data_IF_010547877709
#
_entry.id   IF_010547877709
#
_cell.length_a   1.000
_cell.length_b   1.000
_cell.length_c   1.000
_cell.angle_alpha   90.00
_cell.angle_beta   90.00
_cell.angle_gamma   90.00
#
_symmetry.space_group_name_H-M   'P 1'
#
loop_
_entity.id
_entity.type
_entity.pdbx_description
1 polymer ?
#
# COMPACT_ATOMS: atom_id res chain seq x y z
N UNK A 1 43.98 24.22 -33.03
CA UNK A 1 42.62 24.32 -33.10
C UNK A 1 41.75 23.31 -31.78
N UNK A 2 41.46 24.08 -30.71
CA UNK A 2 40.94 23.89 -29.11
C UNK A 2 39.42 22.81 -29.77
N UNK A 3 39.27 21.20 -29.57
CA UNK A 3 37.86 20.93 -30.10
C UNK A 3 37.92 21.06 -28.80
N UNK A 4 35.91 21.76 -28.66
CA UNK A 4 35.83 22.30 -27.00
C UNK A 4 34.69 20.76 -26.93
N UNK A 5 35.50 20.01 -26.11
CA UNK A 5 34.98 18.66 -25.98
C UNK A 5 33.79 19.43 -24.60
N UNK A 6 32.75 20.11 -24.58
CA UNK A 6 31.95 20.15 -23.83
C UNK A 6 31.16 19.10 -24.91
N UNK A 7 31.04 17.83 -23.81
CA UNK A 7 30.33 16.48 -23.59
C UNK A 7 28.79 16.88 -23.39
N UNK A 8 27.98 16.61 -24.27
CA UNK A 8 26.61 17.10 -24.18
C UNK A 8 26.04 17.09 -22.80
N UNK A 9 25.65 17.37 -21.85
CA UNK A 9 24.98 17.86 -20.56
C UNK A 9 23.69 17.29 -21.09
N UNK A 10 22.86 17.06 -21.42
CA UNK A 10 21.50 16.66 -21.40
C UNK A 10 20.58 17.40 -20.62
N UNK A 11 20.56 18.44 -21.64
CA UNK A 11 19.86 19.61 -20.61
C UNK A 11 18.73 18.91 -19.86
N UNK A 12 18.57 18.97 -19.38
CA UNK A 12 17.33 18.41 -18.49
C UNK A 12 15.89 19.29 -18.55
N UNK A 13 15.19 18.43 -19.20
CA UNK A 13 13.92 18.74 -19.12
C UNK A 13 13.42 19.71 -17.88
N UNK A 14 12.35 20.67 -17.77
CA UNK A 14 12.10 21.09 -16.41
C UNK A 14 11.91 20.23 -15.32
N UNK A 15 11.06 19.19 -16.22
CA UNK A 15 10.38 17.94 -15.34
C UNK A 15 11.34 16.98 -14.80
N UNK A 16 12.38 16.72 -15.24
CA UNK A 16 13.79 16.22 -15.08
C UNK A 16 14.73 16.31 -13.88
N UNK A 17 14.82 17.83 -14.46
CA UNK A 17 15.60 18.48 -13.50
C UNK A 17 14.96 18.82 -12.15
N UNK A 18 13.03 19.02 -11.92
CA UNK A 18 12.62 19.16 -10.70
C UNK A 18 12.36 17.28 -9.90
N UNK A 19 12.73 16.48 -10.80
CA UNK A 19 12.38 14.72 -9.84
C UNK A 19 13.46 14.75 -9.50
N UNK A 20 14.73 14.97 -10.33
CA UNK A 20 16.57 15.36 -9.61
C UNK A 20 16.81 15.55 -8.44
N UNK A 21 16.08 17.00 -8.04
CA UNK A 21 16.24 17.46 -7.05
C UNK A 21 15.84 17.32 -5.81
N UNK A 22 14.35 16.41 -6.45
CA UNK A 22 13.43 16.60 -5.19
C UNK A 22 12.46 14.91 -5.37
N UNK A 23 13.57 13.56 -5.32
CA UNK A 23 12.67 12.53 -6.12
C UNK A 23 11.49 11.92 -5.01
N UNK A 24 11.32 12.16 -3.83
CA UNK A 24 10.11 12.00 -2.91
C UNK A 24 8.67 12.88 -3.13
N UNK A 25 8.91 13.63 -3.73
CA UNK A 25 8.21 15.03 -3.78
C UNK A 25 7.08 14.65 -5.12
N UNK A 26 8.80 14.59 -6.52
CA UNK A 26 8.29 14.25 -7.62
C UNK A 26 7.29 12.53 -7.62
N UNK A 27 7.55 11.97 -6.79
CA UNK A 27 7.55 10.25 -6.74
C UNK A 27 5.44 11.09 -6.22
N UNK A 28 5.36 11.37 -5.12
CA UNK A 28 4.36 11.66 -4.46
C UNK A 28 3.01 12.61 -5.58
N UNK A 29 3.87 13.33 -6.04
CA UNK A 29 2.68 14.00 -7.09
C UNK A 29 2.58 13.64 -8.49
N UNK A 30 3.50 12.89 -8.96
CA UNK A 30 3.15 11.84 -10.01
C UNK A 30 2.13 10.44 -10.00
N UNK A 31 2.43 10.09 -8.46
CA UNK A 31 1.34 8.88 -8.49
C UNK A 31 0.37 9.53 -8.13
N UNK A 32 -0.52 10.62 -7.55
CA UNK A 32 -1.48 10.99 -7.08
C UNK A 32 -2.18 11.17 -8.75
N UNK A 33 -0.91 12.44 -9.90
CA UNK A 33 -1.91 12.73 -11.03
C UNK A 33 -1.75 11.51 -11.21
N UNK A 34 -1.24 10.78 -11.85
CA UNK A 34 -1.48 9.34 -12.55
C UNK A 34 -2.58 8.76 -12.12
N UNK A 35 -2.27 8.23 -10.70
CA UNK A 35 -3.85 7.36 -10.68
C UNK A 35 -5.33 8.04 -10.81
N UNK A 36 -5.17 9.55 -10.13
CA UNK A 36 -6.64 10.38 -10.34
C UNK A 36 -6.54 10.40 -11.52
N UNK A 37 -5.87 10.85 -12.80
CA UNK A 37 -6.00 11.03 -13.94
C UNK A 37 -6.78 9.62 -14.54
N UNK A 38 -6.54 8.53 -14.15
CA UNK A 38 -6.49 6.96 -14.63
C UNK A 38 -7.89 6.72 -13.69
N UNK A 39 -8.32 7.32 -12.38
CA UNK A 39 -9.57 6.91 -11.95
C UNK A 39 -10.49 8.28 -12.23
N UNK A 40 -10.58 8.98 -13.11
CA UNK A 40 -11.43 10.04 -13.35
C UNK A 40 -12.49 9.35 -14.41
N UNK A 41 -12.47 8.94 -15.08
CA UNK A 41 -13.60 8.06 -15.93
C UNK A 41 -14.34 7.38 -15.35
N UNK A 42 -13.46 6.36 -14.33
CA UNK A 42 -14.63 5.79 -13.24
C UNK A 42 -15.25 6.32 -12.17
N UNK A 43 -14.87 7.46 -11.71
CA UNK A 43 -15.55 8.58 -10.96
C UNK A 43 -16.62 9.23 -11.54
N UNK A 44 -16.77 9.73 -12.95
CA UNK A 44 -17.38 10.23 -13.37
C UNK A 44 -18.30 9.15 -14.25
N UNK A 45 -18.22 7.91 -14.64
CA UNK A 45 -19.01 6.86 -14.92
C UNK A 45 -20.60 6.44 -14.11
N UNK A 46 -21.31 5.64 -14.51
CA UNK A 46 -22.57 5.48 -13.79
C UNK A 46 -22.22 4.41 -12.29
N UNK A 47 -20.90 4.34 -12.22
CA UNK A 47 -20.41 3.53 -10.80
C UNK A 47 -20.10 4.55 -10.20
N UNK A 48 -20.03 5.87 -10.45
CA UNK A 48 -19.90 6.89 -9.27
C UNK A 48 -20.82 8.03 -9.30
N UNK A 49 -20.11 9.17 -10.03
CA UNK A 49 -20.82 10.21 -9.97
C UNK A 49 -22.50 10.28 -11.65
N UNK A 50 -22.10 9.49 -12.10
CA UNK A 50 -23.22 9.79 -13.27
C UNK A 50 -22.80 10.45 -14.19
N UNK A 51 -22.15 10.95 -14.23
CA UNK A 51 -21.69 12.38 -15.23
C UNK A 51 -22.14 11.64 -16.65
N UNK A 52 -21.50 10.32 -16.54
CA UNK A 52 -20.99 9.81 -18.48
C UNK A 52 -21.96 8.60 -18.22
N UNK A 53 -22.78 8.52 -19.45
CA UNK A 53 -23.48 7.63 -19.83
C UNK A 53 -22.96 6.10 -19.61
N UNK A 54 -22.06 5.34 -19.30
CA UNK A 54 -21.74 4.11 -19.40
C UNK A 54 -21.28 3.36 -17.83
N UNK A 55 -21.38 2.16 -18.10
CA UNK A 55 -20.82 1.48 -16.65
C UNK A 55 -19.28 0.70 -16.91
N UNK A 56 -18.30 0.55 -16.16
CA UNK A 56 -16.90 -0.60 -16.24
C UNK A 56 -17.75 -1.86 -16.06
N UNK A 57 -17.34 -2.91 -16.85
CA UNK A 57 -17.32 -4.30 -16.85
C UNK A 57 -16.89 -5.28 -16.08
N UNK A 58 -17.92 -5.67 -15.14
CA UNK A 58 -17.87 -6.12 -13.95
C UNK A 58 -17.00 -8.17 -14.72
N UNK A 59 -15.77 -7.96 -14.09
CA UNK A 59 -14.81 -9.18 -14.06
C UNK A 59 -14.85 -9.52 -12.44
N UNK A 60 -15.09 -11.05 -12.35
CA UNK A 60 -15.40 -11.98 -11.09
C UNK A 60 -15.99 -11.16 -10.52
N UNK A 61 -17.27 -10.70 -10.66
CA UNK A 61 -18.15 -9.93 -9.73
C UNK A 61 -17.70 -8.96 -9.36
N UNK A 62 -16.72 -8.15 -9.71
CA UNK A 62 -16.78 -6.72 -9.38
C UNK A 62 -16.00 -5.89 -10.83
N UNK A 63 -16.01 -4.40 -10.50
CA UNK A 63 -15.89 -3.30 -11.37
C UNK A 63 -14.31 -3.13 -11.30
N UNK A 64 -13.81 -3.29 -10.01
CA UNK A 64 -12.62 -2.81 -9.28
C UNK A 64 -11.28 -3.40 -10.51
N UNK A 65 -11.24 -4.67 -11.60
CA UNK A 65 -10.48 -4.66 -12.07
C UNK A 65 -9.90 -3.39 -13.66
N UNK A 66 -11.29 -3.15 -13.70
CA UNK A 66 -11.16 -2.28 -15.02
C UNK A 66 -11.68 -0.47 -14.10
N UNK A 67 -11.84 -0.33 -13.21
CA UNK A 67 -12.08 0.54 -12.74
C UNK A 67 -11.23 1.36 -12.04
N UNK A 68 -10.52 0.47 -10.16
CA UNK A 68 -9.83 0.77 -9.82
C UNK A 68 -8.23 0.39 -10.35
N UNK A 69 -8.14 -0.41 -10.50
CA UNK A 69 -6.70 -1.45 -10.77
C UNK A 69 -5.56 -0.16 -11.93
N UNK A 70 -6.58 0.51 -12.64
CA UNK A 70 -5.72 1.18 -14.15
C UNK A 70 -4.77 2.55 -13.03
N UNK A 71 -5.23 2.92 -12.24
CA UNK A 71 -4.98 3.98 -11.36
C UNK A 71 -4.14 3.28 -10.37
N UNK A 72 -4.51 2.23 -9.51
CA UNK A 72 -3.75 1.34 -8.65
C UNK A 72 -1.93 0.96 -9.64
N UNK A 73 -1.91 0.71 -10.94
CA UNK A 73 -0.53 0.32 -11.31
C UNK A 73 0.13 1.80 -11.89
N UNK A 74 -0.74 2.74 -12.51
CA UNK A 74 -0.21 3.71 -12.85
C UNK A 74 0.36 4.94 -11.91
N UNK A 75 -0.02 5.27 -10.80
CA UNK A 75 0.16 5.50 -9.86
C UNK A 75 1.65 5.23 -8.74
N UNK A 76 1.42 4.27 -7.81
CA UNK A 76 2.25 4.22 -6.76
C UNK A 76 3.47 3.54 -8.14
N UNK A 77 3.47 2.11 -7.92
CA UNK A 77 4.42 1.49 -8.82
C UNK A 77 5.27 2.15 -10.19
N UNK A 78 4.56 2.84 -11.10
CA UNK A 78 5.02 3.41 -12.08
C UNK A 78 5.22 4.74 -11.79
N UNK A 79 5.14 5.96 -10.81
CA UNK A 79 5.56 6.80 -10.82
C UNK A 79 7.00 6.26 -9.47
N UNK A 80 7.29 5.20 -9.28
CA UNK A 80 8.43 4.45 -8.92
C UNK A 80 9.80 4.47 -9.70
N UNK A 81 9.19 3.75 -10.89
CA UNK A 81 10.01 3.27 -12.10
C UNK A 81 10.32 4.86 -12.62
N UNK A 82 9.47 5.58 -13.14
CA UNK A 82 9.93 7.04 -13.68
C UNK A 82 10.90 7.30 -12.74
N UNK A 83 10.43 7.97 -11.14
CA UNK A 83 11.46 8.45 -10.62
C UNK A 83 12.97 7.86 -10.51
N UNK A 84 12.95 6.73 -10.17
CA UNK A 84 14.08 5.75 -10.28
C UNK A 84 15.05 5.72 -11.80
N UNK A 85 13.99 5.47 -12.53
CA UNK A 85 14.91 5.64 -13.77
C UNK A 85 15.34 6.72 -14.35
N UNK A 86 15.11 8.22 -13.67
CA UNK A 86 15.44 9.63 -14.20
C UNK A 86 16.50 9.85 -12.88
N UNK A 87 16.64 9.33 -11.57
CA UNK A 87 17.32 9.74 -10.74
C UNK A 87 18.68 8.24 -10.65
N UNK A 88 18.27 7.10 -11.19
CA UNK A 88 19.45 6.40 -11.03
C UNK A 88 19.84 5.46 -12.27
N UNK A 89 18.95 5.81 -12.85
CA UNK A 89 18.83 4.83 -14.29
C UNK A 89 18.93 3.45 -14.43
N UNK A 90 18.97 3.03 -15.58
CA UNK A 90 18.61 1.39 -15.95
C UNK A 90 19.00 0.50 -14.46
N UNK A 91 20.34 1.10 -14.07
CA UNK A 91 20.65 -0.13 -13.14
C UNK A 91 19.72 0.40 -12.01
N UNK A 92 19.31 1.67 -11.11
CA UNK A 92 18.99 1.36 -10.29
C UNK A 92 17.36 1.13 -10.07
N UNK A 93 16.96 1.20 -11.58
CA UNK A 93 15.40 0.07 -11.28
C UNK A 93 15.85 -1.07 -11.80
N UNK A 94 16.96 -2.04 -11.98
CA UNK A 94 17.26 -3.32 -11.92
C UNK A 94 17.44 -3.53 -10.35
N UNK A 95 18.27 -2.91 -10.15
CA UNK A 95 18.23 -3.04 -8.13
C UNK A 95 16.80 -2.61 -7.38
N UNK A 96 16.20 -1.92 -7.98
CA UNK A 96 14.72 -1.56 -7.47
C UNK A 96 13.64 -2.80 -7.58
N UNK A 97 13.83 -3.34 -8.83
CA UNK A 97 12.69 -4.54 -8.89
C UNK A 97 13.87 -5.77 -8.52
N UNK A 98 14.93 -5.68 -8.34
CA UNK A 98 15.44 -7.23 -7.72
C UNK A 98 14.90 -7.22 -5.98
N UNK A 99 14.72 -5.89 -5.55
CA UNK A 99 14.43 -5.76 -4.13
C UNK A 99 12.73 -6.38 -3.98
N UNK A 100 11.93 -7.02 -5.29
CA UNK A 100 10.71 -7.17 -5.32
C UNK A 100 10.58 -9.26 -5.24
N UNK A 101 11.28 -9.12 -5.10
CA UNK A 101 11.69 -10.88 -5.09
C UNK A 101 12.30 -11.49 -3.69
N UNK A 102 12.26 -10.57 -2.50
CA UNK A 102 12.78 -10.32 -1.14
C UNK A 102 11.84 -11.97 -0.31
N UNK A 103 11.91 -12.85 -0.94
CA UNK A 103 11.26 -13.95 0.12
C UNK A 103 12.13 -14.82 1.11
N UNK A 104 13.46 -14.66 1.05
CA UNK A 104 14.00 -15.08 1.81
C UNK A 104 13.89 -14.74 3.27
N UNK A 105 13.27 -14.84 3.97
CA UNK A 105 12.75 -14.08 5.50
C UNK A 105 12.52 -15.38 6.33
N UNK A 106 12.73 -15.37 7.50
CA UNK A 106 12.57 -15.64 8.57
C UNK A 106 10.73 -16.55 8.45
N UNK A 107 10.64 -17.76 8.79
CA UNK A 107 9.66 -18.13 8.67
C UNK A 107 8.03 -17.83 9.41
N UNK A 108 8.51 -17.25 10.72
CA UNK A 108 7.88 -16.64 11.79
C UNK A 108 7.07 -15.29 11.07
N UNK A 109 7.93 -14.57 10.14
CA UNK A 109 7.05 -13.89 9.77
C UNK A 109 5.91 -14.24 8.34
N UNK A 110 5.95 -14.77 8.27
CA UNK A 110 4.89 -15.59 7.21
C UNK A 110 3.91 -15.99 8.26
N UNK A 111 3.77 -16.38 9.49
CA UNK A 111 2.74 -17.02 10.13
C UNK A 111 2.32 -15.37 11.05
N UNK A 112 3.22 -14.42 11.33
CA UNK A 112 2.36 -13.18 11.52
C UNK A 112 2.13 -12.56 10.57
N UNK A 113 2.35 -12.38 9.39
CA UNK A 113 1.56 -11.54 8.65
C UNK A 113 0.24 -12.63 7.99
N UNK A 114 0.08 -13.70 7.77
CA UNK A 114 -0.61 -14.54 6.95
C UNK A 114 -1.75 -14.94 8.30
N UNK A 115 -1.41 -14.89 9.44
CA UNK A 115 -2.61 -15.37 10.32
C UNK A 115 -2.34 -14.51 11.75
N UNK A 116 -1.56 -13.48 11.65
CA UNK A 116 -1.56 -12.30 12.77
C UNK A 116 -3.18 -11.39 12.09
N UNK A 117 -3.23 -10.85 10.89
CA UNK A 117 -4.10 -9.94 10.23
C UNK A 117 -5.48 -10.69 10.74
N UNK A 118 -5.50 -11.93 10.07
CA UNK A 118 -6.86 -12.53 10.23
C UNK A 118 -7.20 -12.52 11.55
N UNK A 119 -6.78 -12.76 12.26
CA UNK A 119 -6.82 -13.20 13.89
C UNK A 119 -7.11 -11.97 14.68
N UNK A 120 -6.50 -10.60 14.68
CA UNK A 120 -6.98 -9.30 14.80
C UNK A 120 -8.47 -8.99 14.83
N UNK A 121 -8.97 -8.85 13.32
CA UNK A 121 -9.84 -8.71 12.67
C UNK A 121 -10.70 -9.51 13.82
N UNK A 122 -10.69 -10.77 13.68
CA UNK A 122 -12.24 -11.74 14.45
C UNK A 122 -11.84 -11.46 15.57
N UNK A 123 -10.79 -10.95 16.55
CA UNK A 123 -10.65 -11.01 17.92
C UNK A 123 -11.65 -9.59 18.11
N UNK A 124 -11.52 -8.50 17.04
CA UNK A 124 -11.89 -6.96 17.38
C UNK A 124 -13.37 -6.96 17.07
N UNK A 125 -13.72 -7.93 15.59
CA UNK A 125 -15.16 -8.26 15.09
C UNK A 125 -15.90 -9.25 16.49
N UNK A 126 -15.53 -9.96 16.92
CA UNK A 126 -16.11 -10.89 17.87
C UNK A 126 -16.67 -10.38 19.32
N UNK A 127 -15.40 -9.13 19.86
CA UNK A 127 -15.99 -8.19 21.00
C UNK A 127 -16.86 -7.50 20.44
N UNK A 128 -16.72 -6.72 19.60
CA UNK A 128 -17.96 -5.61 18.88
C UNK A 128 -19.52 -6.27 18.34
N UNK A 129 -19.61 -7.58 17.95
CA UNK A 129 -20.34 -8.12 17.39
C UNK A 129 -21.81 -8.59 18.73
N UNK A 130 -21.15 -8.69 19.72
CA UNK A 130 -22.34 -9.18 20.60
C UNK A 130 -22.51 -10.57 20.76
N UNK A 131 -22.48 -11.59 19.08
CA UNK A 131 -23.31 -12.64 19.11
C UNK A 131 -21.86 -13.55 18.93
N UNK A 132 -22.43 -15.30 18.37
CA UNK A 132 -21.45 -15.86 18.26
C UNK A 132 -20.67 -16.09 17.13
N UNK A 133 -19.96 -17.15 16.94
CA UNK A 133 -18.97 -16.33 15.69
C UNK A 133 -19.66 -18.06 14.80
N UNK A 134 -19.84 -17.18 13.45
CA UNK A 134 -20.46 -18.35 12.46
C UNK A 134 -19.18 -18.66 11.80
N UNK A 135 -18.66 -20.49 10.95
CA UNK A 135 -18.35 -20.79 11.04
C UNK A 135 -18.49 -20.30 9.01
N UNK A 136 -17.59 -20.13 7.98
CA UNK A 136 -17.69 -19.58 7.12
C UNK A 136 -17.99 -21.08 6.22
N UNK A 137 -18.38 -21.10 5.01
CA UNK A 137 -19.09 -22.02 4.10
C UNK A 137 -17.27 -22.94 3.70
N UNK A 138 -17.08 -24.15 3.70
CA UNK A 138 -15.69 -24.78 3.02
C UNK A 138 -15.68 -23.71 2.10
N UNK A 139 -16.61 -23.57 0.70
CA UNK A 139 -16.40 -22.89 -0.60
C UNK A 139 -15.65 -21.25 -0.95
N UNK A 140 -16.01 -20.66 0.77
CA UNK A 140 -15.11 -19.63 0.84
C UNK A 140 -13.89 -19.55 1.69
N UNK A 141 -13.45 -20.72 2.18
CA UNK A 141 -12.35 -21.04 2.86
C UNK A 141 -11.51 -21.31 1.46
N UNK A 142 -12.09 -22.29 0.44
CA UNK A 142 -11.25 -22.73 -0.36
C UNK A 142 -10.82 -21.50 -1.13
N UNK A 143 -12.17 -20.78 -1.38
CA UNK A 143 -11.33 -19.29 -2.32
C UNK A 143 -10.83 -18.51 -1.70
N UNK A 144 -10.54 -18.52 -0.19
CA UNK A 144 -9.04 -17.44 0.27
C UNK A 144 -7.98 -17.57 -0.22
N UNK A 145 -6.94 -18.57 -0.45
CA UNK A 145 -5.72 -19.02 -1.27
C UNK A 145 -5.74 -18.50 -2.36
N UNK A 146 -6.78 -18.74 -3.48
CA UNK A 146 -6.69 -18.12 -4.45
C UNK A 146 -7.33 -16.28 -4.61
N UNK A 147 -7.86 -16.13 -3.64
CA UNK A 147 -8.21 -14.71 -3.93
C UNK A 147 -7.11 -14.00 -3.52
N UNK A 148 -6.28 -14.33 -2.47
CA UNK A 148 -4.91 -14.03 -1.78
C UNK A 148 -4.17 -13.56 -2.83
N UNK A 149 -3.78 -14.63 -3.59
CA UNK A 149 -2.78 -14.72 -4.79
C UNK A 149 -3.25 -13.84 -5.78
N UNK A 150 -4.47 -13.51 -6.12
CA UNK A 150 -4.75 -12.75 -7.01
C UNK A 150 -4.71 -11.06 -6.39
N UNK A 151 -4.64 -10.78 -5.07
CA UNK A 151 -4.66 -9.86 -4.27
C UNK A 151 -2.88 -9.28 -4.44
N UNK A 152 -2.33 -10.67 -4.19
CA UNK A 152 -0.87 -9.78 -4.03
C UNK A 152 -0.47 -9.32 -5.63
N UNK A 153 -1.21 -9.47 -6.74
CA UNK A 153 -1.11 -8.91 -7.79
C UNK A 153 -1.74 -7.05 -7.82
N UNK A 154 -3.09 -7.96 -7.56
CA UNK A 154 -4.15 -6.27 -7.88
C UNK A 154 -3.47 -5.70 -6.86
N UNK A 155 -3.77 -5.83 -5.97
CA UNK A 155 -3.21 -4.59 -4.72
C UNK A 155 -1.84 -4.51 -4.19
N UNK A 156 -1.13 -5.52 -3.94
CA UNK A 156 -0.31 -5.92 -3.26
C UNK A 156 1.06 -4.93 -4.12
N UNK A 157 1.21 -5.76 -5.58
CA UNK A 157 1.92 -5.16 -6.39
C UNK A 157 1.90 -3.75 -6.76
N UNK A 158 0.44 -3.44 -7.07
CA UNK A 158 0.37 -2.21 -7.50
C UNK A 158 0.77 -1.23 -6.66
N UNK A 159 0.82 -1.33 -5.17
CA UNK A 159 1.12 -0.85 -4.32
C UNK A 159 2.24 -0.12 -3.68
N UNK A 160 2.51 -1.05 -3.21
CA UNK A 160 3.81 -1.41 -1.77
C UNK A 160 4.86 -0.92 -2.32
N UNK A 161 5.55 -1.72 -3.90
CA UNK A 161 7.11 -0.94 -4.59
C UNK A 161 6.97 0.49 -4.31
N UNK A 162 5.82 1.58 -4.46
CA UNK A 162 5.82 2.60 -4.51
C UNK A 162 5.81 2.98 -3.43
N UNK A 163 5.17 2.81 -2.27
CA UNK A 163 4.82 3.08 -0.85
C UNK A 163 5.62 2.78 0.02
N UNK A 164 6.23 1.45 0.02
CA UNK A 164 6.92 0.91 1.21
C UNK A 164 8.51 0.62 0.36
N UNK A 165 8.29 0.54 -0.68
CA UNK A 165 10.14 0.34 -1.42
C UNK A 165 10.78 1.35 -1.74
N UNK A 166 9.96 2.07 -2.64
CA UNK A 166 10.09 3.71 -3.24
C UNK A 166 10.56 4.52 -1.90
N UNK A 167 9.46 5.49 -1.68
CA UNK A 167 8.77 6.06 -0.85
C UNK A 167 9.55 5.96 1.05
N UNK A 168 8.85 4.70 1.70
CA UNK A 168 9.15 4.82 3.06
C UNK A 168 10.60 4.23 3.34
N UNK A 169 11.21 3.95 2.43
CA UNK A 169 12.49 3.80 2.55
C UNK A 169 13.80 5.24 2.57
N UNK A 170 13.44 6.10 1.31
CA UNK A 170 13.74 6.82 1.56
C UNK A 170 13.67 8.06 2.80
N UNK A 171 11.94 7.72 2.83
CA UNK A 171 11.94 8.83 3.88
C UNK A 171 12.25 8.31 5.37
N UNK A 172 12.20 7.04 5.48
CA UNK A 172 12.87 6.49 6.93
C UNK A 172 14.44 7.06 7.16
N UNK A 173 15.31 7.21 6.05
CA UNK A 173 16.67 7.67 5.95
C UNK A 173 16.85 8.98 6.46
N UNK A 174 15.86 9.97 5.37
CA UNK A 174 15.67 11.84 5.59
C UNK A 174 15.27 11.33 7.33
N UNK A 175 14.43 11.48 7.56
CA UNK A 175 13.10 11.64 9.17
C UNK A 175 13.10 10.57 10.08
N UNK A 176 13.61 9.09 10.03
CA UNK A 176 13.78 8.71 10.87
C UNK A 176 12.32 7.20 10.77
N UNK A 177 11.98 6.17 11.38
CA UNK A 177 10.85 5.33 10.95
C UNK A 177 9.79 6.12 11.09
N UNK A 178 9.63 6.49 12.69
CA UNK A 178 8.07 6.75 12.99
C UNK A 178 7.86 8.44 12.33
N UNK A 179 8.27 9.02 12.13
CA UNK A 179 8.23 10.43 11.35
C UNK A 179 7.77 9.91 9.57
N UNK A 180 8.57 9.26 9.20
CA UNK A 180 8.38 8.67 7.70
C UNK A 180 6.98 7.81 7.73
N UNK A 181 6.81 7.16 8.85
CA UNK A 181 5.27 5.97 9.14
C UNK A 181 4.72 7.48 9.20
N UNK A 182 4.75 8.12 9.85
CA UNK A 182 3.50 9.24 10.20
C UNK A 182 3.21 10.11 9.27
N UNK A 183 3.75 10.63 8.18
CA UNK A 183 3.53 11.03 7.19
C UNK A 183 3.12 10.64 5.89
N UNK A 184 3.84 9.13 5.67
CA UNK A 184 2.89 8.31 5.02
C UNK A 184 1.64 8.01 5.05
N UNK A 185 1.36 7.47 5.96
CA UNK A 185 0.14 7.39 6.16
C UNK A 185 -0.93 7.58 5.88
N UNK A 186 -1.27 9.12 5.81
CA UNK A 186 -2.03 10.22 5.55
C UNK A 186 -1.90 9.94 4.22
N UNK A 187 -1.09 10.50 3.42
CA UNK A 187 -0.43 10.50 2.00
C UNK A 187 -0.85 9.19 1.32
N UNK A 188 -1.17 8.00 1.59
CA UNK A 188 -1.10 7.00 1.32
C UNK A 188 -3.24 6.77 1.36
N UNK A 189 -3.74 7.45 2.62
CA UNK A 189 -5.26 7.12 2.59
C UNK A 189 -5.60 8.35 1.52
N UNK A 190 -5.28 9.67 1.79
CA UNK A 190 -5.19 10.62 1.02
C UNK A 190 -5.65 10.30 -0.91
N UNK A 191 -4.03 9.64 -0.86
CA UNK A 191 -4.10 8.71 -2.67
C UNK A 191 -5.81 8.08 -2.75
N UNK A 192 -6.20 7.67 -2.12
CA UNK A 192 -7.38 6.83 -2.12
C UNK A 192 -9.19 7.92 -2.68
N UNK A 193 -8.65 9.23 -2.15
CA UNK A 193 -9.93 9.95 -2.30
C UNK A 193 -11.19 10.55 -3.40
N UNK A 194 -10.66 10.40 -4.83
CA UNK A 194 -11.19 9.67 -5.45
C UNK A 194 -12.03 8.83 -5.70
N UNK A 195 -11.80 7.63 -5.68
CA UNK A 195 -12.63 6.00 -5.39
C UNK A 195 -13.68 6.77 -4.08
N UNK A 196 -13.87 7.70 -3.37
CA UNK A 196 -15.13 7.46 -2.32
C UNK A 196 -16.08 8.22 -3.38
N UNK A 197 -15.90 8.71 -4.37
CA UNK A 197 -16.92 9.33 -5.01
C UNK A 197 -17.34 7.91 -6.50
N UNK A 198 -17.17 7.06 -5.58
CA UNK A 198 -17.71 5.29 -6.64
C UNK A 198 -17.92 4.49 -5.71
N UNK A 199 -18.62 3.94 -6.30
CA UNK A 199 -19.60 2.68 -5.56
C UNK A 199 -17.93 1.33 -5.02
N UNK A 200 -17.03 1.66 -4.98
CA UNK A 200 -15.81 1.25 -4.29
C UNK A 200 -15.89 2.01 -2.98
N UNK A 201 -16.21 2.92 -3.40
CA UNK A 201 -15.69 3.77 -1.37
C UNK A 201 -17.07 4.17 -0.69
N UNK A 202 -18.41 3.57 -1.71
CA UNK A 202 -19.73 3.43 -1.36
C UNK A 202 -20.56 4.57 -1.52
N UNK A 203 -20.22 5.84 -2.78
CA UNK A 203 -21.06 6.48 -3.22
C UNK A 203 -22.47 6.27 -3.07
N UNK A 204 -23.42 6.80 -3.12
CA UNK A 204 -23.78 8.36 -2.73
C UNK A 204 -23.80 8.43 -1.15
N UNK A 205 -23.92 6.96 -0.47
CA UNK A 205 -24.06 6.76 0.81
C UNK A 205 -22.28 7.11 1.93
N UNK A 206 -21.44 7.32 1.28
CA UNK A 206 -20.53 6.96 2.12
C UNK A 206 -20.70 8.99 2.74
N UNK A 207 -20.00 8.71 4.22
CA UNK A 207 -19.72 10.19 5.42
C UNK A 207 -18.28 10.30 5.33
N UNK A 208 -18.22 11.59 5.23
CA UNK A 208 -16.63 12.29 6.10
C UNK A 208 -16.36 11.43 7.37
N UNK A 209 -16.95 10.82 7.72
CA UNK A 209 -16.64 10.17 8.80
C UNK A 209 -16.31 8.94 8.53
N UNK A 210 -17.02 8.13 7.40
CA UNK A 210 -16.19 6.89 6.68
C UNK A 210 -14.96 7.08 5.92
N UNK A 211 -14.62 8.22 5.17
CA UNK A 211 -13.25 8.78 4.72
C UNK A 211 -12.19 9.10 5.95
N UNK A 212 -12.51 9.75 7.09
CA UNK A 212 -11.98 10.19 7.81
C UNK A 212 -11.17 8.82 8.72
N UNK A 213 -12.49 7.86 9.14
CA UNK A 213 -11.97 6.19 9.83
C UNK A 213 -10.66 4.86 8.61
N UNK A 214 -10.88 5.41 7.45
CA UNK A 214 -10.39 4.67 6.03
C UNK A 214 -8.62 5.42 6.73
N UNK A 215 -8.86 6.76 6.34
CA UNK A 215 -7.72 7.63 6.84
C UNK A 215 -7.02 7.35 7.87
N UNK A 216 -7.51 7.03 8.98
CA UNK A 216 -7.03 6.79 10.08
C UNK A 216 -6.40 5.59 10.13
N UNK A 217 -7.28 4.52 9.56
CA UNK A 217 -6.74 3.05 9.81
C UNK A 217 -6.03 3.30 8.85
N UNK A 218 -5.52 4.04 7.76
CA UNK A 218 -4.30 3.51 6.69
C UNK A 218 -2.29 4.02 7.69
N UNK A 219 -3.50 5.22 8.59
CA UNK A 219 -2.30 5.79 9.54
C UNK A 219 -1.71 4.70 10.39
N UNK A 220 -2.88 3.81 11.31
CA UNK A 220 -2.29 3.21 12.03
C UNK A 220 -1.43 1.57 11.30
N UNK A 221 -1.90 1.40 10.40
CA UNK A 221 -1.88 0.46 9.51
C UNK A 221 -0.32 0.66 8.91
N UNK A 222 -0.07 1.72 8.60
CA UNK A 222 1.16 2.11 7.80
C UNK A 222 2.32 2.11 9.18
N UNK A 223 1.78 1.81 10.79
CA UNK A 223 3.33 1.62 11.81
C UNK A 223 3.27 0.24 11.64
N UNK A 224 2.26 -1.07 11.53
CA UNK A 224 2.47 -2.15 11.23
C UNK A 224 2.91 -2.53 10.15
N UNK A 225 2.49 -2.17 8.95
CA UNK A 225 3.34 -2.37 7.51
C UNK A 225 4.98 -2.05 8.03
N UNK A 226 5.22 -1.05 8.30
CA UNK A 226 6.60 -0.42 8.53
C UNK A 226 7.76 -1.42 9.63
N UNK A 227 6.44 -1.88 10.38
CA UNK A 227 7.38 -2.74 11.51
C UNK A 227 7.50 -4.24 10.64
N UNK A 228 6.81 -5.04 10.19
CA UNK A 228 7.13 -6.09 9.18
C UNK A 228 8.16 -5.68 8.48
N UNK A 229 7.96 -4.62 7.82
CA UNK A 229 8.80 -3.92 6.54
C UNK A 229 10.23 -4.30 7.12
N UNK A 230 10.87 -3.26 8.13
CA UNK A 230 12.13 -3.35 8.57
C UNK A 230 12.77 -4.66 9.63
N UNK A 231 11.66 -5.79 9.89
CA UNK A 231 12.19 -6.36 10.62
C UNK A 231 11.94 -8.00 10.03
N UNK A 232 11.65 -7.85 8.56
CA UNK A 232 11.96 -8.69 7.52
C UNK A 232 13.34 -8.03 6.91
N UNK A 233 13.85 -7.47 6.90
CA UNK A 233 14.98 -6.36 6.40
C UNK A 233 14.49 -6.01 4.84
N UNK A 234 13.38 -5.32 4.66
CA UNK A 234 12.70 -4.88 3.90
C UNK A 234 12.40 -5.67 2.48
N UNK A 235 11.33 -6.91 3.03
CA UNK A 235 10.97 -7.74 2.66
C UNK A 235 9.41 -6.81 2.00
N UNK A 236 9.51 -6.91 0.62
CA UNK A 236 8.33 -6.61 -0.11
C UNK A 236 7.29 -7.58 -0.22
N UNK A 237 7.38 -8.58 -0.30
CA UNK A 237 6.84 -9.54 -0.63
C UNK A 237 5.86 -9.88 0.71
N UNK A 238 6.43 -9.94 1.76
CA UNK A 238 5.84 -10.02 3.17
C UNK A 238 4.91 -8.90 2.94
N UNK A 239 5.64 -7.58 3.17
CA UNK A 239 4.23 -6.23 3.11
C UNK A 239 3.12 -6.47 2.27
N UNK A 240 3.46 -7.08 1.26
CA UNK A 240 2.09 -7.31 0.09
C UNK A 240 1.31 -7.84 0.50
N UNK A 241 2.00 -9.29 1.27
CA UNK A 241 1.05 -10.36 1.94
C UNK A 241 0.43 -9.95 3.01
N UNK A 242 1.04 -9.28 4.31
CA UNK A 242 0.38 -8.34 5.00
C UNK A 242 -0.96 -7.61 4.60
N UNK A 243 -0.86 -6.29 3.48
CA UNK A 243 -1.47 -5.46 3.41
C UNK A 243 -2.96 -6.46 2.18
N UNK A 244 -2.62 -7.70 1.52
CA UNK A 244 -3.54 -7.93 1.05
C UNK A 244 -4.05 -8.80 2.00
N UNK A 245 -3.30 -9.70 2.98
CA UNK A 245 -4.16 -10.02 4.01
C UNK A 245 -5.87 -9.36 4.93
N UNK A 246 -5.17 -8.45 4.94
CA UNK A 246 -6.96 -7.54 5.40
C UNK A 246 -7.62 -7.48 4.21
N UNK A 247 -7.59 -7.08 3.04
CA UNK A 247 -8.54 -6.82 2.28
C UNK A 247 -9.33 -8.24 1.39
N UNK A 248 -8.50 -9.25 1.58
CA UNK A 248 -9.00 -10.94 1.21
C UNK A 248 -9.63 -11.14 2.48
N UNK A 249 -8.95 -11.17 3.83
CA UNK A 249 -10.05 -11.06 4.60
C UNK A 249 -11.71 -10.43 4.72
N UNK A 250 -11.45 -9.25 4.57
CA UNK A 250 -12.60 -8.32 4.43
C UNK A 250 -13.23 -8.93 3.59
N UNK A 251 -13.49 -9.42 2.07
CA UNK A 251 -13.69 -9.34 1.03
C UNK A 251 -14.49 -10.99 1.13
N UNK A 252 -13.66 -12.03 1.46
CA UNK A 252 -14.08 -13.04 1.20
C UNK A 252 -14.41 -13.95 2.73
N UNK A 253 -14.40 -13.34 3.28
CA UNK A 253 -14.31 -14.23 4.65
C UNK A 253 -15.35 -13.57 5.94
N UNK A 254 -14.86 -12.47 6.20
CA UNK A 254 -15.77 -11.41 7.11
C UNK A 254 -17.11 -11.35 7.32
N UNK A 255 -17.48 -11.08 6.06
CA UNK A 255 -19.02 -10.68 6.00
C UNK A 255 -19.89 -12.50 6.19
N UNK A 256 -19.44 -13.72 5.95
CA UNK A 256 -19.92 -14.88 6.52
C UNK A 256 -19.65 -15.07 8.04
N UNK A 257 -18.50 -14.66 8.36
CA UNK A 257 -18.23 -14.67 9.75
C UNK A 257 -19.09 -14.33 11.04
N UNK A 258 -19.57 -12.97 10.36
CA UNK A 258 -19.85 -11.76 11.12
C UNK A 258 -21.09 -11.31 10.37
N UNK A 259 -21.86 -11.93 10.20
CA UNK A 259 -23.04 -11.11 9.10
C UNK A 259 -24.28 -9.82 10.16
N UNK A 260 -23.95 -9.90 11.24
CA UNK A 260 -25.13 -8.81 11.72
C UNK A 260 -23.64 -7.47 11.90
N UNK A 261 -22.65 -7.27 11.57
CA UNK A 261 -21.63 -6.05 11.28
C UNK A 261 -21.04 -6.57 10.14
N UNK A 262 -21.24 -6.71 9.16
CA UNK A 262 -20.80 -7.15 7.89
C UNK A 262 -21.21 -5.85 6.49
N UNK A 263 -22.54 -4.63 7.71
CA UNK A 263 -22.52 -3.29 7.25
C UNK A 263 -21.19 -2.68 7.23
N UNK A 264 -21.23 -1.96 6.03
CA UNK A 264 -19.98 -0.78 5.83
C UNK A 264 -19.41 -0.11 7.15
N UNK A 265 -19.96 0.11 7.62
CA UNK A 265 -19.52 1.43 8.81
C UNK A 265 -18.94 0.53 9.85
N UNK A 266 -19.80 -0.33 10.25
CA UNK A 266 -19.11 -1.53 11.54
C UNK A 266 -18.03 -2.05 10.93
N UNK A 267 -17.81 -2.19 9.41
CA UNK A 267 -16.82 -3.20 9.07
C UNK A 267 -15.29 -2.21 8.96
N UNK A 268 -15.27 -0.89 8.82
CA UNK A 268 -14.59 -0.01 8.92
C UNK A 268 -14.15 0.01 10.39
N UNK A 269 -14.94 0.33 11.15
CA UNK A 269 -14.58 0.37 12.99
C UNK A 269 -13.93 -1.04 12.82
N UNK A 270 -14.35 -2.02 12.96
CA UNK A 270 -13.54 -3.48 13.08
C UNK A 270 -11.82 -3.20 12.41
N UNK A 271 -12.19 -2.65 11.36
CA UNK A 271 -10.56 -2.85 10.62
C UNK A 271 -9.31 -1.51 11.32
N UNK A 272 -9.96 -0.41 11.62
CA UNK A 272 -9.39 0.92 12.36
C UNK A 272 -9.37 0.78 13.84
N UNK A 273 -10.25 -0.50 14.43
CA UNK A 273 -9.96 -0.92 15.94
C UNK A 273 -8.50 -1.82 16.58
N UNK A 274 -8.73 -2.83 15.23
CA UNK A 274 -8.06 -3.94 15.33
C UNK A 274 -6.44 -3.39 14.31
N UNK A 275 -6.42 -2.52 13.40
CA UNK A 275 -5.27 -2.13 13.28
C UNK A 275 -4.53 -0.91 14.10
N UNK A 276 -5.70 0.10 15.10
CA UNK A 276 -4.66 0.85 16.06
C UNK A 276 -4.62 -0.04 17.08
N UNK A 277 -5.12 -0.78 17.21
CA UNK A 277 -4.85 -2.23 19.06
C UNK A 277 -3.29 -2.52 18.16
N UNK A 278 -3.04 -2.87 16.70
CA UNK A 278 -1.82 -3.64 16.63
C UNK A 278 -0.92 -2.48 16.49
N UNK A 279 -1.18 -1.46 16.02
CA UNK A 279 -0.51 0.01 16.16
C UNK A 279 0.42 0.56 17.35
N UNK A 280 -0.63 0.77 18.03
CA UNK A 280 -0.27 0.63 19.31
C UNK A 280 0.51 -0.15 20.27
N UNK A 281 0.29 -1.66 19.95
CA UNK A 281 1.63 -2.62 20.07
C UNK A 281 2.89 -2.60 20.11
N UNK A 282 2.73 -2.61 18.77
CA UNK A 282 4.02 -2.33 18.01
C UNK A 282 4.74 -0.88 18.08
N UNK A 283 3.97 0.22 18.67
CA UNK A 283 5.02 0.92 18.76
C UNK A 283 5.44 1.17 20.27
N UNK A 284 4.60 0.64 21.48
CA UNK A 284 4.86 0.34 23.07
C UNK A 284 6.58 -0.77 22.50
N UNK A 285 5.96 -1.93 22.06
CA UNK A 285 6.97 -2.58 21.70
C UNK A 285 8.34 -2.14 21.31
N UNK A 286 8.77 -1.24 20.43
CA UNK A 286 9.32 -1.02 19.66
C UNK A 286 9.73 0.51 19.94
N UNK A 287 9.15 0.90 21.54
CA UNK A 287 9.59 2.19 21.28
C UNK A 287 9.62 3.18 20.51
N UNK A 288 8.72 3.10 19.56
CA UNK A 288 8.92 3.43 18.60
C UNK A 288 9.75 3.68 17.28
N UNK A 289 10.61 2.83 17.49
CA UNK A 289 11.77 2.61 16.61
C UNK A 289 11.22 1.67 15.48
N UNK A 290 9.97 1.22 15.15
CA UNK A 290 9.74 0.38 14.41
C UNK A 290 10.76 -0.84 13.60
N UNK A 291 11.36 -1.28 13.99
CA UNK A 291 12.49 -2.22 14.10
C UNK A 291 13.36 -1.95 13.20
N UNK A 292 13.59 -0.04 12.95
CA UNK A 292 14.89 -0.18 11.77
C UNK A 292 15.55 0.05 12.34
N UNK A 293 16.70 -0.77 11.48
CA UNK A 293 18.00 -0.60 11.65
C UNK A 293 18.80 0.16 10.38
N UNK A 294 19.30 1.28 10.62
CA UNK A 294 20.18 1.80 9.74
C UNK A 294 21.32 0.78 8.63
N UNK A 295 21.20 1.19 7.39
CA UNK A 295 22.43 0.42 6.90
C UNK A 295 23.76 1.03 7.47
N UNK A 296 25.03 -0.29 8.32
CA UNK A 296 26.06 0.44 8.81
C UNK A 296 26.70 0.99 7.29
N UNK A 297 27.26 2.14 7.37
CA UNK A 297 28.23 2.66 6.27
C UNK A 297 29.06 1.68 6.16
N UNK A 298 29.25 1.38 5.08
CA UNK A 298 29.98 -0.02 4.29
C UNK A 298 31.71 0.27 4.73
N UNK A 299 32.40 -0.25 5.60
CA UNK A 299 33.85 0.35 5.76
C UNK A 299 34.46 -0.12 4.50
N UNK A 300 34.84 0.73 3.54
CA UNK A 300 35.81 0.38 2.83
C UNK A 300 37.10 -0.02 3.38
N UNK A 301 36.98 -1.01 4.11
CA UNK A 301 38.54 -2.16 3.78
C UNK A 301 38.85 -2.34 2.92
N UNK A 302 39.97 -1.12 2.30
CA UNK A 302 41.03 -1.55 1.05
C UNK A 302 41.65 -2.47 1.99
N UNK A 303 41.77 -3.68 1.60
CA UNK A 303 42.74 -4.62 1.57
C UNK A 303 43.54 -4.93 0.38
N UNK A 304 44.44 -3.87 0.36
CA UNK A 304 45.53 -3.95 -0.78
C UNK A 304 46.74 -4.77 0.61
N UNK A 305 46.67 -5.79 0.05
CA UNK A 305 48.15 -6.91 0.10
C UNK A 305 48.23 -7.52 -0.80
#
# INVERSE_FOLDING_TARGET
>A
MAVNSRSAAERDTPPRGFIRRRPLLGFFVLANAMSWAAWTPYVLSANGLGILDFTFPTLLGTTQFLGVLPGAYLGPIFAAYIVTRVTEGKEGVRRWIGRMTKWRVNWIWYLVTALGVPTAIIVTAASMAGEKLTMPPVAVLVAYVPGLMLQMVTTGLAEEPGWRDFALDRMQRRFGPLRATALLGPLWGVWHLPLFLTEWGGWPDVTWMRVGEFIAFCCAFSVVVTWVFNRTGQSLPLVMLLHVSINNFMSIVYADMFPSIATPAPASRVTLLAGTTAAVLVLIATRGRLGYRPASPRSNTSSAA
#
